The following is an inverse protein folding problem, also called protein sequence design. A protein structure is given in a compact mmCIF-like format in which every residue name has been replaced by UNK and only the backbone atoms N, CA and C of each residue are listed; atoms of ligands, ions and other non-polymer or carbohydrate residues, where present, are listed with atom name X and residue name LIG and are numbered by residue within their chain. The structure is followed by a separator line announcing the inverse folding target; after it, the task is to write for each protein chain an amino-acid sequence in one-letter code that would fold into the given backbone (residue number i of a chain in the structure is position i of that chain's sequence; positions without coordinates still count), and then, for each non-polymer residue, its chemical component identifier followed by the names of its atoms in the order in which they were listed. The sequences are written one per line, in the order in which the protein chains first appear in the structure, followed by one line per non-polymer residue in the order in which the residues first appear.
data_IF_127946578444
#
_entry.id   IF_127946578444
#
_cell.length_a   1.000
_cell.length_b   1.000
_cell.length_c   1.000
_cell.angle_alpha   90.00
_cell.angle_beta   90.00
_cell.angle_gamma   90.00
#
_symmetry.space_group_name_H-M   'P 1'
#
loop_
_entity.id
_entity.type
_entity.pdbx_description
1 polymer ?
#
# COMPACT_ATOMS: atom_id res chain seq x y z
N UNK A 1 2.29 12.25 15.44
CA UNK A 1 3.42 11.79 14.58
C UNK A 1 2.65 11.31 13.23
N UNK A 2 3.63 11.28 12.11
CA UNK A 2 3.36 11.71 10.57
C UNK A 2 2.65 9.63 10.24
N UNK A 3 2.04 9.60 10.21
CA UNK A 3 0.95 7.97 10.12
C UNK A 3 0.97 7.98 8.19
N UNK A 4 1.68 6.93 7.76
CA UNK A 4 1.43 6.75 6.29
C UNK A 4 -0.08 5.37 5.50
N UNK A 5 -0.30 5.50 4.64
CA UNK A 5 -0.81 4.20 3.85
C UNK A 5 -0.73 4.55 2.62
N UNK A 6 -0.25 3.10 1.95
CA UNK A 6 0.26 2.99 0.46
C UNK A 6 -0.41 2.14 -0.44
N UNK A 7 -0.76 2.29 -1.45
CA UNK A 7 -1.28 1.69 -2.75
C UNK A 7 -0.62 1.53 -3.59
N UNK A 8 -0.76 0.27 -4.45
CA UNK A 8 -0.81 0.55 -5.73
C UNK A 8 -1.53 1.44 -6.58
N UNK A 9 -2.86 1.59 -6.39
CA UNK A 9 -3.65 2.52 -6.78
C UNK A 9 -4.41 3.37 -6.12
N UNK A 10 -5.29 4.48 -7.05
CA UNK A 10 -5.50 5.43 -6.31
C UNK A 10 -6.75 5.41 -5.61
N UNK A 11 -7.09 5.69 -4.42
CA UNK A 11 -7.81 5.68 -3.43
C UNK A 11 -8.80 6.91 -3.75
N UNK A 12 -9.96 6.70 -4.29
CA UNK A 12 -11.27 8.05 -4.56
C UNK A 12 -10.97 9.27 -3.67
N UNK A 13 -11.08 10.40 -3.94
CA UNK A 13 -10.87 11.56 -2.85
C UNK A 13 -9.72 11.43 -2.10
N UNK A 14 -8.95 10.31 -2.21
CA UNK A 14 -8.18 10.54 -0.65
C UNK A 14 -8.82 10.40 0.38
N UNK A 15 -9.96 9.82 0.36
CA UNK A 15 -10.88 9.22 1.44
C UNK A 15 -10.61 7.63 1.89
N UNK A 16 -9.82 7.29 3.39
CA UNK A 16 -9.95 6.05 3.59
C UNK A 16 -11.44 5.99 4.83
N UNK A 17 -11.98 4.72 4.29
CA UNK A 17 -12.90 3.79 5.17
C UNK A 17 -12.59 2.83 5.56
N UNK A 18 -12.83 2.71 7.27
CA UNK A 18 -12.48 1.43 8.10
C UNK A 18 -13.17 0.07 7.16
N UNK A 19 -12.48 -0.89 6.46
CA UNK A 19 -12.76 -2.15 6.38
C UNK A 19 -12.04 -3.52 6.65
N UNK A 20 -13.13 -4.81 6.63
CA UNK A 20 -12.36 -5.61 7.07
C UNK A 20 -11.47 -5.92 5.44
N UNK A 21 -10.05 -6.50 5.71
CA UNK A 21 -9.20 -6.53 5.04
C UNK A 21 -9.28 -7.94 4.71
N UNK A 22 -9.42 -7.83 2.84
CA UNK A 22 -10.11 -9.27 1.98
C UNK A 22 -9.12 -9.97 2.08
N UNK A 23 -7.47 -9.61 1.65
CA UNK A 23 -6.51 -9.95 2.25
C UNK A 23 -5.83 -10.29 3.25
N UNK A 24 -5.36 -11.71 3.89
CA UNK A 24 -5.27 -11.67 5.43
C UNK A 24 -3.88 -12.65 5.96
N UNK A 25 -3.61 -12.30 6.35
CA UNK A 25 -2.04 -13.89 7.28
C UNK A 25 -3.31 -14.85 8.07
N UNK A 26 -2.94 -15.99 7.86
CA UNK A 26 -3.91 -16.89 8.58
C UNK A 26 -3.83 -16.30 10.42
N UNK A 27 -4.97 -16.32 10.82
CA UNK A 27 -5.22 -16.11 12.40
C UNK A 27 -5.11 -14.50 12.36
N UNK A 28 -5.16 -13.73 11.56
CA UNK A 28 -5.13 -12.05 11.08
C UNK A 28 -6.71 -12.04 12.01
N UNK A 29 -7.07 -11.33 12.65
CA UNK A 29 -8.49 -10.78 12.96
C UNK A 29 -9.35 -10.51 11.29
N UNK A 30 -10.77 -10.88 11.50
CA UNK A 30 -11.25 -11.17 10.13
C UNK A 30 -12.44 -10.39 10.68
N UNK A 31 -12.83 -9.48 11.62
CA UNK A 31 -14.40 -9.31 12.08
C UNK A 31 -13.73 -7.69 12.15
N UNK A 32 -12.78 -7.09 12.76
CA UNK A 32 -12.50 -5.68 13.26
C UNK A 32 -12.39 -4.85 11.46
N UNK A 33 -13.08 -3.53 11.24
CA UNK A 33 -12.89 -2.74 10.21
C UNK A 33 -11.95 -2.00 10.54
N UNK A 34 -10.92 -1.44 10.04
CA UNK A 34 -9.86 -0.87 9.97
C UNK A 34 -9.50 -0.37 8.94
N UNK A 35 -8.16 0.78 8.84
CA UNK A 35 -7.86 1.44 8.12
C UNK A 35 -6.09 1.20 8.34
N UNK A 36 -5.44 0.53 8.17
CA UNK A 36 -4.15 -0.13 8.27
C UNK A 36 -2.97 1.26 8.36
N UNK A 37 -2.33 1.51 8.45
CA UNK A 37 -1.12 2.96 8.60
C UNK A 37 0.00 2.42 9.15
N UNK A 38 1.39 3.17 8.48
CA UNK A 38 2.54 2.77 9.35
C UNK A 38 2.94 4.33 9.56
N UNK A 39 4.43 4.46 10.48
CA UNK A 39 5.40 5.35 10.43
C UNK A 39 6.44 5.37 9.17
N UNK A 40 6.01 4.74 8.12
CA UNK A 40 7.12 4.93 7.27
C UNK A 40 6.12 3.99 5.65
N UNK A 41 6.88 4.41 4.48
CA UNK A 41 6.20 3.74 3.39
C UNK A 41 6.59 2.84 3.21
N UNK A 42 8.23 2.11 3.66
CA UNK A 42 8.51 0.67 3.66
C UNK A 42 7.64 -0.17 4.31
N UNK A 43 7.23 0.38 5.77
CA UNK A 43 6.25 -0.52 6.79
C UNK A 43 5.65 -0.94 5.99
N UNK A 44 4.68 0.39 5.16
CA UNK A 44 2.98 0.24 4.47
C UNK A 44 3.31 -1.14 3.61
N UNK A 45 4.52 -1.47 3.02
CA UNK A 45 4.66 -2.07 1.52
C UNK A 45 4.83 -3.47 2.29
N UNK A 46 5.65 -3.53 3.16
CA UNK A 46 6.08 -4.86 3.75
C UNK A 46 4.93 -5.30 5.01
N UNK A 47 4.14 -4.40 5.44
CA UNK A 47 2.61 -4.98 6.28
C UNK A 47 1.56 -5.49 5.01
N UNK A 48 1.37 -4.88 3.45
CA UNK A 48 0.61 -5.12 2.73
C UNK A 48 1.05 -6.31 2.20
N UNK A 49 -0.26 -7.32 2.37
CA UNK A 49 -0.24 -9.28 1.73
C UNK A 49 0.54 -8.76 0.15
N UNK A 50 1.55 -9.39 0.00
CA UNK A 50 2.40 -9.74 -1.13
C UNK A 50 3.07 -8.63 -1.77
N UNK A 51 2.71 -6.99 -1.12
CA UNK A 51 2.82 -6.02 -1.20
C UNK A 51 4.99 -5.89 -1.90
N UNK A 52 5.88 -6.08 -0.70
CA UNK A 52 7.02 -6.18 -1.03
C UNK A 52 7.44 -6.92 -2.66
N UNK A 53 6.55 -7.96 -2.79
CA UNK A 53 6.44 -9.04 -3.79
C UNK A 53 6.50 -7.92 -4.72
N UNK A 54 4.78 -7.63 -5.20
CA UNK A 54 4.67 -6.65 -5.42
C UNK A 54 5.13 -5.64 -6.64
N UNK A 55 5.39 -4.81 -5.27
CA UNK A 55 6.82 -4.16 -5.73
C UNK A 55 8.13 -4.53 -6.15
N UNK A 56 8.98 -5.48 -5.85
CA UNK A 56 10.04 -5.79 -6.69
C UNK A 56 9.65 -5.81 -7.90
N UNK A 57 8.92 -6.84 -8.06
CA UNK A 57 8.12 -7.48 -9.73
C UNK A 57 7.94 -5.69 -10.69
N UNK A 58 7.03 -4.90 -9.74
CA UNK A 58 6.94 -4.16 -10.56
C UNK A 58 8.46 -2.73 -11.15
N UNK A 59 9.07 -2.91 -9.96
CA UNK A 59 10.34 -1.61 -10.27
C UNK A 59 11.91 -2.95 -11.06
N UNK A 60 11.65 -4.18 -11.03
CA UNK A 60 12.43 -4.69 -11.93
C UNK A 60 11.30 -4.83 -13.45
N UNK A 61 10.08 -4.55 -13.60
CA UNK A 61 9.59 -4.39 -15.52
C UNK A 61 10.29 -3.19 -15.29
N UNK A 62 10.11 -1.84 -14.49
CA UNK A 62 10.49 0.02 -14.75
C UNK A 62 12.01 -0.05 -15.45
N UNK A 63 12.69 -1.29 -15.46
CA UNK A 63 14.23 -1.67 -16.25
C UNK A 63 13.96 -1.60 -17.64
N UNK A 64 13.27 -2.64 -17.75
CA UNK A 64 13.51 -3.68 -18.51
C UNK A 64 12.52 -2.86 -19.77
N UNK A 65 11.06 -2.34 -19.49
CA UNK A 65 9.87 -1.80 -20.04
C UNK A 65 9.70 -0.50 -19.97
N UNK A 66 9.26 0.73 -20.89
CA UNK A 66 8.91 1.81 -20.55
C UNK A 66 7.71 1.75 -19.88
N UNK A 67 7.96 1.36 -18.39
CA UNK A 67 6.89 1.86 -17.27
C UNK A 67 7.60 2.62 -15.77
N UNK A 68 6.90 3.19 -15.20
CA UNK A 68 7.13 3.99 -13.95
C UNK A 68 6.43 2.89 -12.72
N UNK A 69 7.40 2.80 -12.09
CA UNK A 69 7.45 1.87 -10.81
C UNK A 69 6.64 3.10 -9.50
N UNK A 70 5.05 3.18 -9.72
CA UNK A 70 4.28 4.14 -9.05
C UNK A 70 3.54 3.72 -8.09
N UNK A 71 3.36 4.55 -6.70
CA UNK A 71 2.99 4.56 -5.37
C UNK A 71 2.15 5.26 -5.26
N UNK A 72 0.69 5.25 -4.83
CA UNK A 72 0.27 6.44 -4.22
C UNK A 72 0.20 6.46 -2.69
N UNK A 73 0.72 7.37 -2.14
CA UNK A 73 0.98 7.75 -0.85
C UNK A 73 0.36 8.44 -0.04
N UNK A 74 -0.61 8.12 1.24
CA UNK A 74 -1.77 8.68 1.83
C UNK A 74 -0.80 9.46 3.31
N UNK A 75 -1.22 10.29 3.70
CA UNK A 75 -0.51 10.72 4.49
C UNK A 75 -1.39 11.33 5.43
N UNK A 76 -1.06 11.36 7.18
CA UNK A 76 -2.19 11.81 7.84
C UNK A 76 -1.27 12.37 9.25
N UNK A 77 -1.52 13.24 10.10
CA UNK A 77 -0.76 13.44 11.32
C UNK A 77 -2.00 12.23 12.69
N UNK A 78 -1.19 12.17 13.36
CA UNK A 78 -2.09 11.29 14.03
C UNK A 78 -2.81 11.89 14.95
N UNK A 79 -2.56 13.09 15.36
CA UNK A 79 -3.54 14.02 16.30
C UNK A 79 -4.66 14.45 15.78
N UNK A 80 -5.29 14.14 13.96
CA UNK A 80 -6.37 14.19 13.80
C UNK A 80 -7.40 13.04 13.93
N UNK A 81 -6.98 11.81 14.76
CA UNK A 81 -7.32 10.67 15.04
C UNK A 81 -7.89 10.76 16.15
N UNK A 82 -9.47 10.73 16.59
CA UNK A 82 -10.17 10.60 18.01
C UNK A 82 -9.67 9.76 18.47
N UNK A 83 -9.32 10.21 19.86
CA UNK A 83 -8.90 9.33 21.12
C UNK A 83 -9.80 7.91 21.34
N UNK A 84 -9.34 6.81 21.63
CA UNK A 84 -9.78 5.74 21.21
C UNK A 84 -10.28 4.86 20.02
N UNK A 85 -10.38 5.85 18.83
CA UNK A 85 -10.04 5.23 17.13
C UNK A 85 -8.67 5.14 16.87
N UNK A 86 -7.73 4.96 17.50
CA UNK A 86 -6.88 4.57 16.98
C UNK A 86 -5.79 3.46 17.75
N UNK A 87 -5.16 2.74 17.46
CA UNK A 87 -4.63 1.10 17.78
C UNK A 87 -3.09 0.87 17.56
N UNK A 88 -2.16 1.60 18.20
CA UNK A 88 -0.43 1.15 17.96
C UNK A 88 -0.60 -0.09 18.05
N UNK A 89 0.97 -0.16 17.77
CA UNK A 89 1.24 -1.59 16.96
C UNK A 89 1.82 -3.06 18.29
N UNK A 90 1.51 -2.44 19.48
CA UNK A 90 1.30 -3.12 20.76
C UNK A 90 -0.20 -4.01 21.00
N UNK A 91 -1.04 -2.77 20.65
CA UNK A 91 -2.46 -3.26 20.93
C UNK A 91 -2.80 -4.22 19.56
N UNK A 92 -2.50 -3.60 18.50
CA UNK A 92 -2.92 -4.42 16.90
C UNK A 92 -2.02 -5.77 16.99
N UNK A 93 -0.97 -5.80 18.17
CA UNK A 93 -0.48 -6.92 18.11
C UNK A 93 -1.14 -8.23 18.56
N UNK A 94 -2.34 -8.10 19.22
CA UNK A 94 -3.32 -8.98 19.50
C UNK A 94 -4.06 -9.51 18.69
N UNK A 95 -4.15 -8.68 17.28
CA UNK A 95 -4.78 -8.86 16.38
C UNK A 95 -4.00 -9.55 14.85
N UNK A 96 -2.99 -9.38 14.85
CA UNK A 96 -2.28 -9.17 13.86
C UNK A 96 -0.54 -9.39 14.34
N UNK A 97 -0.23 -10.63 14.03
CA UNK A 97 0.89 -11.56 14.57
C UNK A 97 2.13 -10.26 14.44
N UNK A 98 2.38 -10.40 13.12
CA UNK A 98 3.36 -9.31 12.67
C UNK A 98 3.70 -7.59 13.00
N UNK A 99 2.09 -7.35 13.30
CA UNK A 99 2.15 -5.90 13.57
C UNK A 99 3.27 -4.67 14.12
N UNK A 100 4.16 -5.22 15.64
CA UNK A 100 5.23 -4.99 15.74
C UNK A 100 6.39 -5.02 15.03
N UNK A 101 6.23 -6.12 13.85
CA UNK A 101 7.63 -5.74 13.31
C UNK A 101 7.45 -4.89 11.77
N UNK A 102 6.47 -4.89 11.34
CA UNK A 102 5.57 -3.58 10.37
C UNK A 102 5.26 -2.68 10.73
N UNK A 103 5.56 -2.17 12.17
CA UNK A 103 5.03 -0.98 12.92
C UNK A 103 3.37 -0.53 12.57
N UNK A 104 2.67 -1.66 12.50
CA UNK A 104 1.39 -1.90 11.98
C UNK A 104 0.45 -1.05 13.13
N UNK A 105 -0.06 0.09 12.46
CA UNK A 105 -1.53 0.93 13.39
C UNK A 105 -2.44 0.67 12.46
N UNK A 106 -3.66 0.75 13.39
CA UNK A 106 -5.01 0.98 12.85
C UNK A 106 -5.55 1.93 13.05
N UNK A 107 -6.81 2.20 12.27
CA UNK A 107 -7.43 3.53 12.67
C UNK A 107 -8.71 2.88 12.55
N UNK A 108 -9.65 2.57 13.51
CA UNK A 108 -11.24 2.15 13.34
C UNK A 108 -12.14 3.27 13.80
N UNK A 109 -13.10 2.84 13.59
CA UNK A 109 -14.55 3.63 13.76
C UNK A 109 -14.77 5.09 13.17
N UNK A 110 -13.74 5.17 12.50
CA UNK A 110 -13.49 6.74 11.87
C UNK A 110 -13.15 6.50 10.12
N UNK A 111 -13.75 7.72 9.42
CA UNK A 111 -12.90 8.08 7.82
C UNK A 111 -12.11 8.54 8.33
N UNK A 112 -10.94 8.63 7.20
CA UNK A 112 -9.60 9.71 7.59
C UNK A 112 -9.92 10.30 6.03
N UNK A 113 -9.72 11.29 6.04
CA UNK A 113 -9.30 13.02 4.50
C UNK A 113 -7.86 12.62 5.09
N UNK A 114 -7.15 12.23 3.91
CA UNK A 114 -5.39 12.15 3.82
C UNK A 114 -5.13 13.13 2.40
N UNK A 115 -4.08 13.40 3.24
CA UNK A 115 -3.04 14.16 1.85
C UNK A 115 -3.08 12.97 1.08
N UNK A 116 -2.60 13.47 0.26
CA UNK A 116 -2.39 12.39 -1.38
C UNK A 116 -1.00 12.81 -2.02
N UNK A 117 0.11 11.94 -2.11
CA UNK A 117 0.90 12.13 -3.02
C UNK A 117 0.85 11.06 -3.80
N UNK A 118 1.77 11.42 -5.43
CA UNK A 118 2.43 10.09 -6.33
C UNK A 118 3.72 10.51 -5.81
N UNK A 119 4.42 9.11 -5.92
CA UNK A 119 5.72 9.04 -5.85
C UNK A 119 6.55 7.76 -7.35
N UNK A 120 7.15 8.19 -7.94
CA UNK A 120 7.65 7.25 -8.50
C UNK A 120 9.05 6.65 -7.95
N UNK A 121 9.21 5.23 -7.37
CA UNK A 121 10.36 4.64 -6.88
C UNK A 121 11.33 4.10 -7.89
N UNK A 122 12.91 5.00 -7.29
CA UNK A 122 13.75 5.17 -7.86
C UNK A 122 14.91 3.89 -8.04
N UNK A 123 14.95 3.62 -6.50
CA UNK A 123 15.64 2.35 -6.57
C UNK A 123 14.51 1.54 -5.20
N UNK A 124 14.92 0.45 -4.90
CA UNK A 124 14.23 -0.47 -3.75
C UNK A 124 15.45 -1.43 -3.99
N UNK A 125 15.53 -1.84 -2.33
CA UNK A 125 16.22 -2.76 -1.74
C UNK A 125 15.16 -3.45 -0.83
N UNK A 126 15.00 -4.91 -1.16
CA UNK A 126 13.82 -6.07 -0.75
C UNK A 126 14.90 -6.89 -0.34
N UNK A 127 14.66 -7.22 1.41
CA UNK A 127 15.27 -8.97 1.53
C UNK A 127 13.83 -9.59 1.49
N UNK A 128 14.00 -10.66 0.61
CA UNK A 128 13.62 -11.92 0.86
C UNK A 128 13.59 -13.04 1.82
N UNK A 129 12.87 -13.24 2.99
CA UNK A 129 12.66 -14.63 3.38
C UNK A 129 11.47 -15.22 4.00
N UNK A 130 10.96 -15.75 5.06
CA UNK A 130 9.93 -16.35 5.22
C UNK A 130 9.61 -16.10 6.44
N UNK A 131 8.26 -16.12 6.62
CA UNK A 131 7.26 -15.85 7.81
C UNK A 131 7.74 -17.07 8.45
N UNK A 132 7.18 -16.72 9.96
CA UNK A 132 6.70 -17.93 11.05
C UNK A 132 6.22 -18.90 10.15
N UNK A 133 5.44 -18.88 9.40
CA UNK A 133 4.32 -19.85 8.36
C UNK A 133 5.09 -20.89 7.34
N UNK A 134 6.16 -20.28 7.59
CA UNK A 134 6.78 -20.42 5.92
C UNK A 134 6.68 -19.91 5.04
N UNK A 135 5.83 -19.19 5.05
CA UNK A 135 5.51 -17.93 3.42
C UNK A 135 6.43 -17.23 2.98
N UNK A 136 6.67 -16.85 1.94
CA UNK A 136 7.67 -15.64 1.26
C UNK A 136 7.11 -14.55 1.89
N UNK A 137 8.14 -13.80 2.27
CA UNK A 137 8.43 -12.81 2.84
C UNK A 137 9.61 -11.54 1.95
N UNK A 138 8.30 -10.61 1.43
CA UNK A 138 9.54 -9.64 0.78
C UNK A 138 9.54 -8.47 1.62
N UNK A 139 10.64 -8.25 2.73
CA UNK A 139 10.76 -6.88 3.27
C UNK A 139 11.52 -6.03 2.46
N UNK A 140 10.47 -4.97 2.25
CA UNK A 140 11.45 -3.47 2.04
C UNK A 140 11.93 -2.74 3.02
N UNK A 141 13.53 -2.96 3.19
CA UNK A 141 14.43 -2.36 4.06
C UNK A 141 15.05 -0.70 3.60
N UNK A 142 14.50 -0.72 2.19
CA UNK A 142 15.00 0.91 1.64
C UNK A 142 14.42 1.22 0.62
N UNK A 143 13.86 2.19 0.27
CA UNK A 143 13.39 2.80 -0.67
C UNK A 143 13.37 3.93 -1.17
N UNK A 144 14.15 4.84 -2.41
CA UNK A 144 14.11 6.09 -2.88
C UNK A 144 13.22 6.03 -3.85
N UNK A 145 12.06 7.67 -3.62
CA UNK A 145 11.50 7.62 -4.65
C UNK A 145 11.87 9.54 -5.22
N UNK A 146 10.95 9.62 -5.53
CA UNK A 146 10.92 11.59 -6.01
C UNK A 146 8.94 11.21 -6.09
N UNK A 147 9.10 12.15 -5.91
CA UNK A 147 7.28 13.22 -6.36
C UNK A 147 6.58 13.22 -7.64
N UNK A 148 5.83 13.15 -8.12
CA UNK A 148 5.32 12.93 -9.31
C UNK A 148 3.83 14.08 -9.04
N UNK A 149 3.62 15.48 -9.73
CA UNK A 149 2.87 15.80 -9.56
C UNK A 149 1.55 15.62 -10.43
N UNK A 150 2.03 14.32 -11.57
CA UNK A 150 0.75 13.71 -12.24
C UNK A 150 1.02 12.65 -12.57
N UNK A 151 0.29 11.49 -12.89
CA UNK A 151 0.43 10.31 -13.29
C UNK A 151 0.93 10.24 -14.82
N UNK A 152 2.19 9.34 -14.48
CA UNK A 152 3.20 9.39 -16.19
C UNK A 152 2.18 8.59 -17.17
N UNK A 153 2.26 8.94 -18.51
CA UNK A 153 1.55 8.18 -19.76
C UNK A 153 1.76 6.53 -19.47
N UNK A 154 2.87 6.27 -18.95
CA UNK A 154 3.21 4.80 -18.50
C UNK A 154 2.84 3.93 -17.44
N UNK A 155 2.09 4.84 -16.19
CA UNK A 155 1.81 4.21 -15.07
C UNK A 155 0.83 2.73 -15.50
N UNK A 156 1.75 1.78 -14.80
CA UNK A 156 0.57 0.48 -14.90
C UNK A 156 -0.82 0.93 -13.76
N UNK A 157 -1.60 1.99 -14.06
CA UNK A 157 -2.88 2.11 -13.08
C UNK A 157 -3.63 1.42 -13.79
N UNK A 158 -5.00 1.03 -13.00
CA UNK A 158 -6.45 0.55 -14.36
C UNK A 158 -7.23 2.26 -13.71
N UNK A 159 -7.42 2.99 -15.07
CA UNK A 159 -7.24 4.41 -14.50
C UNK A 159 -9.62 4.15 -15.16
N UNK A 160 -10.38 3.34 -13.95
CA UNK A 160 -11.51 3.38 -14.46
C UNK A 160 -12.07 5.12 -14.56
N UNK A 161 -12.18 5.19 -15.82
CA UNK A 161 -12.70 6.78 -15.71
C UNK A 161 -13.93 6.93 -15.01
N UNK A 162 -13.99 8.31 -14.93
CA UNK A 162 -15.63 8.39 -14.20
C UNK A 162 -16.57 9.70 -15.44
N UNK A 163 -17.77 9.09 -15.39
CA UNK A 163 -18.95 9.46 -16.44
C UNK A 163 -18.50 10.75 -17.08
N UNK A 164 -18.43 10.50 -18.38
CA UNK A 164 -18.96 11.70 -19.05
C UNK A 164 -17.90 11.86 -20.28
N UNK A 165 -18.15 10.76 -21.32
CA UNK A 165 -18.19 10.93 -22.85
C UNK A 165 -16.46 10.51 -22.88
N UNK A 166 -15.75 9.48 -22.83
CA UNK A 166 -14.37 8.45 -23.40
C UNK A 166 -14.29 7.75 -22.85
N UNK A 167 -14.98 6.22 -23.23
CA UNK A 167 -14.00 5.01 -22.52
C UNK A 167 -12.96 5.20 -22.95
N UNK A 168 -11.99 5.63 -22.68
CA UNK A 168 -9.91 5.30 -22.59
C UNK A 168 -10.11 3.83 -22.02
N UNK A 169 -10.28 2.58 -22.44
CA UNK A 169 -9.61 1.46 -22.65
C UNK A 169 -7.81 1.53 -22.36
N UNK A 170 -7.42 1.28 -21.03
CA UNK A 170 -6.17 1.32 -20.76
C UNK A 170 -4.97 0.58 -22.33
N UNK A 171 -4.21 1.55 -22.98
CA UNK A 171 -2.85 0.52 -23.50
C UNK A 171 -1.42 0.49 -22.64
N UNK A 172 -1.72 0.65 -21.05
CA UNK A 172 -0.76 0.09 -20.85
C UNK A 172 -1.29 -0.34 -19.02
N UNK A 173 -0.39 -1.62 -19.30
CA UNK A 173 -0.01 -2.89 -17.73
C UNK A 173 -0.95 -2.33 -16.88
N UNK A 174 -2.21 -3.46 -16.59
CA UNK A 174 -2.68 -3.01 -15.68
C UNK A 174 -1.29 -4.14 -14.02
N UNK A 175 -1.66 -3.06 -13.01
CA UNK A 175 -0.72 -3.58 -11.75
C UNK A 175 -1.29 -5.00 -11.55
N UNK A 176 -2.45 -5.79 -11.84
CA UNK A 176 -3.29 -7.09 -11.64
C UNK A 176 -2.86 -8.15 -12.52
N UNK A 177 -1.73 -7.35 -14.30
CA UNK A 177 -1.14 -7.95 -14.85
C UNK A 177 0.25 -8.26 -14.77
N UNK A 178 1.01 -6.98 -14.31
CA UNK A 178 2.37 -7.01 -13.65
C UNK A 178 1.76 -7.81 -12.65
N UNK A 179 1.25 -8.17 -11.96
CA UNK A 179 1.42 -9.21 -10.45
C UNK A 179 0.91 -10.66 -11.20
N UNK A 180 0.12 -11.29 -12.17
CA UNK A 180 -0.62 -12.14 -12.49
C UNK A 180 0.35 -12.98 -13.48
N UNK A 181 1.04 -12.53 -13.55
CA UNK A 181 1.81 -13.16 -15.72
C UNK A 181 3.00 -14.31 -14.74
N UNK A 182 2.95 -14.36 -13.35
CA UNK A 182 3.99 -15.23 -13.04
C UNK A 182 3.54 -15.89 -11.39
N UNK A 183 2.72 -16.70 -10.76
CA UNK A 183 2.42 -17.66 -10.46
C UNK A 183 2.29 -19.12 -10.90
#
# INVERSE_FOLDING_TARGET
MILYHVSFNEIKDGILYPRVPTSRAPHEDKTIPRICFADSIENCITAMPGGGRALKNLFLRSKMLPISAILHVYHINSNSIKDGNIAFNSEVAQYVQDAKRTGEIWVVNQKVVCTHQIIEVTNVHIKHGYDRYGRDLYEVKYLEWRPLGELPPNAPEIIIGNAKNRLKIDTGFSIRTVLAEWD
#
